data_IF_589438545916
#
_entry.id   IF_589438545916
#
_cell.length_a   1.000
_cell.length_b   1.000
_cell.length_c   1.000
_cell.angle_alpha   90.00
_cell.angle_beta   90.00
_cell.angle_gamma   90.00
#
_symmetry.space_group_name_H-M   'P 1'
#
loop_
_entity.id
_entity.type
_entity.pdbx_description
1 polymer ?
#
# COMPACT_ATOMS: atom_id res chain seq x y z
N UNK A 1 22.39 -18.89 56.32
CA UNK A 1 22.53 -18.75 54.71
C UNK A 1 21.64 -19.00 53.72
N UNK A 2 20.90 -20.12 54.15
CA UNK A 2 20.24 -20.60 52.56
C UNK A 2 18.72 -19.71 52.33
N UNK A 3 18.11 -18.56 53.59
CA UNK A 3 16.92 -18.01 53.34
C UNK A 3 17.32 -16.65 53.00
N UNK A 4 18.71 -16.17 52.48
CA UNK A 4 19.08 -15.01 51.94
C UNK A 4 19.09 -14.70 50.39
N UNK A 5 19.28 -16.11 50.50
CA UNK A 5 19.52 -16.24 48.53
C UNK A 5 18.11 -16.53 47.91
N UNK A 6 16.52 -16.63 48.65
CA UNK A 6 15.68 -16.95 48.24
C UNK A 6 14.84 -15.56 47.95
N UNK A 7 15.44 -14.49 48.70
CA UNK A 7 14.93 -12.83 48.94
C UNK A 7 15.42 -12.17 47.61
N UNK A 8 16.87 -12.99 47.00
CA UNK A 8 17.51 -12.38 45.96
C UNK A 8 17.22 -12.69 44.65
N UNK A 9 16.22 -13.85 44.72
CA UNK A 9 16.09 -14.50 43.33
C UNK A 9 14.60 -13.78 42.82
N UNK A 10 13.54 -13.28 44.10
CA UNK A 10 12.32 -13.07 43.66
C UNK A 10 12.61 -11.70 42.97
N UNK A 11 13.59 -10.49 43.19
CA UNK A 11 13.30 -9.49 43.09
C UNK A 11 13.86 -9.52 41.86
N UNK A 12 14.97 -10.12 41.49
CA UNK A 12 15.29 -10.27 39.72
C UNK A 12 14.54 -10.37 38.78
N UNK A 13 13.54 -11.24 39.38
CA UNK A 13 11.99 -11.94 38.18
C UNK A 13 11.23 -10.73 38.27
N UNK A 14 10.66 -9.75 38.96
CA UNK A 14 9.97 -8.85 38.70
C UNK A 14 10.20 -7.52 38.52
N UNK A 15 11.42 -7.14 38.17
CA UNK A 15 12.59 -6.04 37.31
C UNK A 15 12.48 -6.25 35.79
N UNK A 16 12.95 -7.73 35.33
CA UNK A 16 12.55 -8.30 34.05
C UNK A 16 11.16 -8.22 33.48
N UNK A 17 10.14 -8.50 34.36
CA UNK A 17 9.04 -8.57 34.00
C UNK A 17 8.53 -7.10 33.15
N UNK A 18 8.55 -5.86 33.73
CA UNK A 18 8.19 -4.80 33.60
C UNK A 18 9.40 -4.21 32.39
N UNK A 19 10.46 -4.90 32.39
CA UNK A 19 11.05 -3.82 31.00
C UNK A 19 10.94 -4.61 30.00
N UNK A 20 10.62 -5.95 30.07
CA UNK A 20 9.93 -6.52 28.62
C UNK A 20 8.74 -5.71 28.34
N UNK A 21 7.26 -5.47 28.49
CA UNK A 21 6.39 -5.33 28.65
C UNK A 21 6.25 -3.60 27.60
N UNK A 22 7.26 -3.03 27.48
CA UNK A 22 6.94 -1.86 26.78
C UNK A 22 7.87 -2.03 25.69
N UNK A 23 8.59 -3.36 25.04
CA UNK A 23 9.36 -3.18 23.41
C UNK A 23 8.42 -4.11 22.56
N UNK A 24 7.56 -4.61 23.15
CA UNK A 24 6.23 -5.70 22.49
C UNK A 24 4.74 -4.60 22.12
N UNK A 25 4.77 -3.42 22.57
CA UNK A 25 4.05 -2.78 21.19
C UNK A 25 4.21 -3.04 19.73
N UNK A 26 3.54 -3.43 19.37
CA UNK A 26 3.48 -4.14 18.00
C UNK A 26 3.52 -2.63 17.29
N UNK A 27 4.02 -1.75 16.47
CA UNK A 27 4.18 -0.67 15.65
C UNK A 27 2.83 -0.60 14.72
N UNK A 28 1.70 -0.18 14.61
CA UNK A 28 0.64 0.04 13.71
C UNK A 28 2.08 -0.13 12.39
N UNK A 29 1.32 -1.19 11.61
CA UNK A 29 1.49 -0.75 10.05
C UNK A 29 1.23 0.63 9.22
N UNK A 30 2.28 1.71 9.13
CA UNK A 30 1.56 3.00 8.34
C UNK A 30 0.50 2.29 7.56
N UNK A 31 -0.74 3.02 7.87
CA UNK A 31 -1.54 2.19 6.93
C UNK A 31 -1.53 3.37 5.57
N UNK A 32 -1.30 2.85 4.65
CA UNK A 32 -1.16 3.48 2.96
C UNK A 32 -2.72 3.92 3.20
N UNK A 33 -2.63 5.69 3.39
CA UNK A 33 -3.74 6.58 3.68
C UNK A 33 -3.88 7.34 2.33
N UNK A 34 -5.58 7.31 1.23
CA UNK A 34 -5.31 8.41 -0.04
C UNK A 34 -5.10 9.30 -0.04
N UNK A 35 -3.87 10.14 -0.50
CA UNK A 35 -4.09 11.42 -1.05
C UNK A 35 -4.91 12.14 -1.10
N UNK A 36 -5.32 13.45 -0.47
CA UNK A 36 -6.17 14.70 -0.89
C UNK A 36 -6.43 14.40 -2.22
N UNK A 37 -7.48 14.47 -2.71
CA UNK A 37 -7.28 14.51 -4.47
C UNK A 37 -6.61 15.57 -4.90
N UNK A 38 -6.65 16.85 -4.15
CA UNK A 38 -6.02 18.14 -4.55
C UNK A 38 -4.38 18.34 -4.60
N UNK A 39 -3.58 17.02 -4.14
CA UNK A 39 -2.20 16.81 -4.48
C UNK A 39 -2.23 16.56 -5.73
N UNK A 40 -3.09 15.69 -6.55
CA UNK A 40 -3.00 15.38 -7.78
C UNK A 40 -3.37 16.90 -8.33
N UNK A 41 -2.29 17.16 -9.99
CA UNK A 41 -1.95 17.89 -10.68
C UNK A 41 -2.61 17.65 -12.17
N UNK A 42 -2.70 18.53 -13.12
CA UNK A 42 -2.82 17.92 -14.70
C UNK A 42 -1.41 16.99 -14.50
N UNK A 43 -0.38 16.95 -14.62
CA UNK A 43 1.21 16.59 -14.42
C UNK A 43 2.18 15.99 -13.44
N UNK A 44 1.10 15.63 -12.53
CA UNK A 44 2.05 15.09 -11.15
C UNK A 44 0.70 14.27 -10.34
N UNK A 45 1.36 12.92 -10.56
CA UNK A 45 0.70 12.27 -9.62
C UNK A 45 -0.62 11.44 -10.58
N UNK A 46 -1.13 10.48 -9.66
CA UNK A 46 -2.49 9.95 -10.76
C UNK A 46 -3.50 9.77 -9.66
N UNK A 47 -4.61 10.57 -10.82
CA UNK A 47 -6.14 9.91 -9.83
C UNK A 47 -6.76 8.65 -10.35
N UNK A 48 -6.72 8.10 -9.04
CA UNK A 48 -7.15 6.71 -8.70
C UNK A 48 -8.50 6.56 -8.43
N UNK A 49 -9.73 6.32 -9.38
CA UNK A 49 -11.24 6.07 -9.00
C UNK A 49 -11.13 4.91 -9.10
N UNK A 50 -12.68 4.33 -8.00
CA UNK A 50 -13.16 2.77 -8.04
C UNK A 50 -14.24 3.23 -7.82
N UNK A 51 -15.25 2.21 -8.75
CA UNK A 51 -16.87 2.64 -8.61
C UNK A 51 -17.35 1.38 -8.16
N UNK A 52 -18.18 1.62 -7.19
CA UNK A 52 -19.43 0.88 -5.89
C UNK A 52 -20.75 1.20 -6.60
N UNK A 53 -20.55 1.64 -7.95
CA UNK A 53 -22.59 1.80 -8.23
C UNK A 53 -22.69 0.73 -8.45
N UNK A 54 -22.30 -0.82 -8.56
CA UNK A 54 -22.91 -1.58 -8.80
C UNK A 54 -23.58 -2.45 -7.75
N UNK A 55 -23.44 -1.88 -6.01
CA UNK A 55 -23.39 -1.55 -5.31
C UNK A 55 -24.45 -1.22 -4.60
N UNK A 56 -24.90 0.35 -5.39
CA UNK A 56 -25.67 1.42 -5.03
C UNK A 56 -24.71 2.41 -3.94
N UNK A 57 -23.55 2.49 -4.57
CA UNK A 57 -22.37 2.98 -3.49
C UNK A 57 -22.05 4.36 -4.89
N UNK A 58 -21.31 5.54 -4.16
CA UNK A 58 -20.91 6.09 -5.16
C UNK A 58 -19.34 5.84 -5.83
N UNK A 59 -18.55 6.69 -6.75
CA UNK A 59 -17.45 6.62 -7.36
C UNK A 59 -16.27 7.39 -6.10
N UNK A 60 -15.92 6.40 -5.51
CA UNK A 60 -14.37 7.41 -4.77
C UNK A 60 -13.30 7.54 -5.25
N UNK A 61 -12.67 8.97 -5.61
CA UNK A 61 -11.43 8.93 -5.86
C UNK A 61 -10.39 9.65 -5.00
N UNK A 62 -9.09 9.34 -5.58
CA UNK A 62 -7.85 9.66 -4.25
C UNK A 62 -6.76 10.54 -5.50
N UNK A 63 -5.92 10.65 -4.85
CA UNK A 63 -4.53 11.37 -5.36
C UNK A 63 -3.58 9.75 -5.19
N UNK A 64 -2.50 9.50 -6.00
CA UNK A 64 -1.64 8.98 -5.92
C UNK A 64 -0.22 8.96 -6.41
N UNK A 65 0.32 8.85 -6.07
CA UNK A 65 1.99 8.94 -6.51
C UNK A 65 2.30 8.30 -7.72
N UNK A 66 3.65 8.34 -8.68
CA UNK A 66 4.03 7.91 -9.34
C UNK A 66 5.71 8.14 -9.01
N UNK A 67 6.46 7.09 -9.63
CA UNK A 67 6.29 5.91 -10.33
C UNK A 67 4.95 4.94 -9.51
N UNK A 68 4.25 4.28 -10.14
CA UNK A 68 3.83 2.82 -9.44
C UNK A 68 2.94 1.91 -10.57
N UNK A 69 2.46 1.00 -10.09
CA UNK A 69 1.45 0.43 -10.47
C UNK A 69 0.18 0.45 -10.49
N UNK A 70 -0.77 0.37 -11.41
CA UNK A 70 -2.17 -0.18 -10.92
C UNK A 70 -2.60 -0.49 -9.58
N UNK A 71 -1.94 -1.49 -9.60
CA UNK A 71 -2.19 -2.27 -7.95
C UNK A 71 -1.67 -1.65 -6.71
N UNK A 72 -0.25 -1.12 -7.01
CA UNK A 72 0.16 -0.40 -6.02
C UNK A 72 -0.55 1.00 -6.09
N UNK A 73 -1.37 1.54 -7.29
CA UNK A 73 -2.00 2.88 -6.33
C UNK A 73 -3.49 2.60 -5.93
N UNK A 74 -3.84 1.10 -6.18
CA UNK A 74 -5.06 0.82 -4.90
C UNK A 74 -4.50 0.93 -3.92
N UNK A 75 -3.58 0.17 -3.44
CA UNK A 75 -2.84 0.21 -1.91
C UNK A 75 -2.67 1.50 -1.62
N UNK A 76 -1.93 2.33 -1.99
CA UNK A 76 -1.25 3.67 -2.00
C UNK A 76 -2.54 4.60 -1.27
N UNK A 77 -3.90 4.71 -2.24
CA UNK A 77 -5.26 4.67 -1.93
C UNK A 77 -6.15 4.47 -0.96
N UNK A 78 -5.11 3.58 -0.16
CA UNK A 78 -5.73 2.68 0.87
C UNK A 78 -7.45 2.20 0.44
N UNK A 79 -7.33 1.79 -0.55
CA UNK A 79 -8.17 0.64 -1.23
C UNK A 79 -7.73 -0.89 -0.68
N UNK A 80 -8.14 -1.56 0.02
CA UNK A 80 -8.09 -3.49 -0.02
C UNK A 80 -8.50 -3.84 -0.99
N UNK A 81 -7.46 -4.92 -1.28
CA UNK A 81 -7.16 -5.61 -2.68
C UNK A 81 -7.36 -6.87 -1.98
N UNK A 82 -8.15 -8.13 -2.49
CA UNK A 82 -8.39 -9.47 -2.31
C UNK A 82 -7.88 -10.40 -3.57
N UNK A 83 -7.27 -11.20 -3.79
CA UNK A 83 -6.61 -11.85 -4.71
C UNK A 83 -7.66 -12.85 -5.10
N UNK A 84 -7.04 -13.92 -6.11
CA UNK A 84 -7.57 -14.99 -6.23
C UNK A 84 -7.13 -16.40 -5.77
N UNK A 85 -7.57 -17.36 -5.13
CA UNK A 85 -6.78 -18.04 -4.82
C UNK A 85 -6.06 -18.77 -5.66
N UNK A 86 -6.22 -19.31 -7.09
CA UNK A 86 -5.62 -19.87 -8.31
C UNK A 86 -4.38 -18.41 -8.78
N UNK A 87 -4.56 -17.50 -8.72
CA UNK A 87 -3.83 -16.35 -9.51
C UNK A 87 -3.34 -15.67 -8.73
N UNK A 88 -3.27 -15.91 -7.45
CA UNK A 88 -3.13 -15.05 -5.73
C UNK A 88 -3.51 -13.31 -6.21
N UNK A 89 -3.05 -12.51 -5.22
CA UNK A 89 -3.17 -11.26 -5.51
C UNK A 89 -2.29 -10.07 -6.99
N UNK A 90 -2.42 -11.20 -8.17
CA UNK A 90 -2.30 -10.47 -9.35
C UNK A 90 -3.59 -10.68 -10.12
N UNK A 91 -4.84 -11.24 -9.43
CA UNK A 91 -6.09 -11.19 -10.24
C UNK A 91 -6.50 -10.71 -8.94
N UNK A 92 -7.02 -9.23 -8.85
CA UNK A 92 -7.98 -8.48 -8.18
C UNK A 92 -9.02 -8.83 -8.12
N UNK A 93 -9.36 -9.93 -6.95
CA UNK A 93 -11.14 -10.39 -6.87
C UNK A 93 -12.12 -9.33 -6.38
N UNK A 94 -11.68 -9.03 -5.15
CA UNK A 94 -12.36 -7.69 -4.55
C UNK A 94 -11.62 -6.31 -4.17
N UNK A 95 -12.17 -5.32 -4.29
CA UNK A 95 -11.87 -4.05 -3.99
C UNK A 95 -12.87 -3.23 -2.33
N UNK A 96 -12.09 -2.98 -1.40
CA UNK A 96 -12.92 -2.25 -0.13
C UNK A 96 -12.24 -1.09 0.01
N UNK A 97 -12.99 -0.02 0.46
CA UNK A 97 -12.23 1.03 1.09
C UNK A 97 -13.02 1.58 2.31
N UNK A 98 -12.15 1.88 3.24
CA UNK A 98 -12.31 1.78 4.79
C UNK A 98 -13.72 3.41 5.09
N UNK A 99 -13.13 4.51 4.07
CA UNK A 99 -14.63 5.28 3.86
C UNK A 99 -15.46 4.86 3.54
N UNK A 100 -16.55 3.70 3.22
CA UNK A 100 -17.09 3.04 2.56
C UNK A 100 -17.37 2.13 3.05
N UNK A 101 -18.42 1.62 3.90
CA UNK A 101 -19.25 0.72 4.75
C UNK A 101 -18.58 0.39 5.95
N UNK A 102 -17.51 1.05 6.50
CA UNK A 102 -16.58 0.38 7.18
C UNK A 102 -15.31 -0.49 6.92
N UNK A 103 -14.88 -0.66 5.06
CA UNK A 103 -14.08 -1.19 4.42
C UNK A 103 -14.65 -2.62 4.05
N UNK A 104 -16.18 -2.44 3.86
CA UNK A 104 -16.50 -4.15 3.18
C UNK A 104 -16.11 -3.90 2.39
N UNK A 105 -15.40 -5.41 1.67
CA UNK A 105 -14.73 -5.63 0.46
C UNK A 105 -15.88 -5.79 -0.57
N UNK A 106 -15.69 -6.10 -1.62
CA UNK A 106 -17.02 -6.56 -3.35
C UNK A 106 -16.25 -6.72 -4.54
N UNK A 107 -16.93 -8.04 -4.92
CA UNK A 107 -18.09 -8.82 -4.53
C UNK A 107 -18.28 -9.01 -2.81
N UNK A 108 -18.88 -9.74 -2.16
CA UNK A 108 -18.52 -10.17 -1.18
C UNK A 108 -18.84 -11.16 -0.83
N UNK A 109 -18.63 -11.98 0.01
CA UNK A 109 -17.74 -13.69 -0.05
C UNK A 109 -18.99 -14.48 -0.60
N UNK A 110 -20.46 -13.88 -0.42
CA UNK A 110 -21.69 -14.57 -0.68
C UNK A 110 -21.73 -14.39 -1.67
N UNK A 111 -20.83 -13.20 -2.79
CA UNK A 111 -21.37 -13.36 -4.35
C UNK A 111 -20.52 -13.83 -5.02
N UNK A 112 -19.06 -13.92 -4.38
CA UNK A 112 -17.89 -14.75 -5.33
C UNK A 112 -17.04 -16.03 -4.30
N UNK A 113 -16.36 -16.41 -4.46
CA UNK A 113 -15.35 -17.45 -3.21
C UNK A 113 -14.07 -16.63 -3.38
N UNK A 114 -13.58 -16.39 -4.51
CA UNK A 114 -12.46 -15.91 -4.77
C UNK A 114 -11.47 -17.03 -5.21
N UNK A 115 -11.94 -18.21 -5.06
CA UNK A 115 -10.97 -19.69 -5.24
C UNK A 115 -10.23 -19.71 -6.76
N UNK A 116 -11.29 -19.30 -7.92
CA UNK A 116 -10.64 -19.01 -9.12
C UNK A 116 -10.76 -17.82 -9.78
N UNK A 117 -10.41 -18.04 -10.69
CA UNK A 117 -10.44 -16.61 -11.91
C UNK A 117 -11.94 -16.05 -11.99
N UNK A 118 -12.88 -14.83 -11.62
CA UNK A 118 -13.97 -14.71 -11.98
C UNK A 118 -14.62 -15.17 -13.47
N UNK A 119 -15.39 -15.14 -13.88
CA UNK A 119 -15.66 -15.26 -15.18
C UNK A 119 -15.97 -13.61 -16.15
N UNK A 120 -15.29 -13.54 -17.18
CA UNK A 120 -15.81 -12.27 -17.70
C UNK A 120 -16.92 -11.66 -17.67
N UNK A 121 -18.11 -11.75 -17.10
CA UNK A 121 -19.40 -11.75 -17.17
C UNK A 121 -19.45 -10.37 -15.86
N UNK A 122 -18.82 -10.96 -14.72
CA UNK A 122 -18.63 -10.16 -13.43
C UNK A 122 -17.42 -10.32 -13.06
N UNK A 123 -16.24 -9.03 -13.29
CA UNK A 123 -15.31 -8.94 -12.51
C UNK A 123 -14.44 -7.29 -12.38
N UNK A 124 -13.55 -7.24 -12.12
CA UNK A 124 -12.95 -5.78 -11.87
C UNK A 124 -12.46 -5.10 -12.96
N UNK A 125 -12.84 -4.88 -13.80
CA UNK A 125 -12.25 -4.29 -15.27
C UNK A 125 -11.52 -2.87 -14.91
N UNK A 126 -10.14 -2.79 -15.46
CA UNK A 126 -9.76 -1.50 -15.17
C UNK A 126 -9.03 -0.91 -16.64
N UNK A 127 -9.64 0.39 -16.00
CA UNK A 127 -9.34 1.66 -17.38
C UNK A 127 -8.61 3.08 -16.47
N UNK A 128 -8.21 2.98 -18.09
CA UNK A 128 -7.26 4.16 -17.92
C UNK A 128 -7.25 5.59 -19.27
N UNK A 129 -7.03 6.51 -18.53
CA UNK A 129 -6.81 7.81 -19.58
C UNK A 129 -5.58 9.02 -19.41
N UNK A 130 -4.80 8.43 -20.45
CA UNK A 130 -4.07 9.51 -20.49
C UNK A 130 -3.75 11.21 -20.26
N UNK A 131 -2.74 12.05 -19.78
CA UNK A 131 -2.93 13.08 -19.67
C UNK A 131 -3.36 14.14 -20.57
N UNK A 132 -4.41 14.62 -20.93
CA UNK A 132 -5.42 15.38 -21.83
C UNK A 132 -6.05 14.94 -21.98
N UNK A 133 -6.71 13.50 -22.44
CA UNK A 133 -7.16 12.33 -23.14
C UNK A 133 -8.70 12.65 -22.15
N UNK A 134 -9.40 12.37 -22.97
CA UNK A 134 -11.25 12.34 -22.53
C UNK A 134 -11.88 11.24 -22.82
N UNK A 135 -11.14 9.91 -23.44
CA UNK A 135 -11.83 8.32 -23.90
C UNK A 135 -11.04 7.43 -22.47
N UNK A 136 -12.23 6.32 -22.52
CA UNK A 136 -11.50 5.39 -21.18
C UNK A 136 -11.10 4.24 -22.71
N UNK A 137 -9.47 4.04 -21.73
CA UNK A 137 -8.59 2.51 -23.22
C UNK A 137 -8.75 1.48 -22.03
N UNK A 138 -9.40 0.46 -22.58
CA UNK A 138 -9.01 -0.43 -21.10
C UNK A 138 -7.80 -1.58 -21.44
N UNK A 139 -7.23 -1.43 -20.05
CA UNK A 139 -5.93 -1.88 -19.53
C UNK A 139 -5.63 -3.48 -20.19
N UNK A 140 -5.30 -3.78 -21.51
CA UNK A 140 -4.12 -4.57 -21.71
C UNK A 140 -3.14 -5.40 -21.10
N UNK A 141 -2.88 -4.44 -20.11
CA UNK A 141 -2.26 -5.28 -19.04
C UNK A 141 -2.60 -5.27 -17.42
N UNK A 142 -2.05 -6.33 -16.93
CA UNK A 142 -2.47 -6.67 -15.89
C UNK A 142 -2.05 -5.68 -14.49
N UNK A 143 -2.99 -5.53 -13.46
CA UNK A 143 -2.96 -4.54 -12.23
C UNK A 143 -1.39 -4.31 -11.97
N UNK A 144 -0.65 -5.27 -12.20
CA UNK A 144 1.34 -5.40 -11.60
C UNK A 144 1.55 -4.89 -12.58
N UNK A 145 1.50 -4.65 -14.10
CA UNK A 145 1.92 -4.31 -14.69
C UNK A 145 2.17 -3.28 -15.60
N UNK A 146 0.40 -2.16 -15.88
CA UNK A 146 0.24 -1.58 -16.28
C UNK A 146 1.09 -0.14 -15.41
N UNK A 147 1.19 0.99 -16.13
CA UNK A 147 2.27 1.92 -15.22
C UNK A 147 1.63 3.25 -16.12
N UNK A 148 0.85 3.56 -14.85
CA UNK A 148 -0.06 4.78 -15.42
C UNK A 148 1.08 6.32 -15.24
N UNK A 149 0.88 7.16 -16.09
CA UNK A 149 1.74 8.36 -16.32
C UNK A 149 1.19 9.70 -15.53
N UNK A 150 2.16 10.38 -14.98
CA UNK A 150 1.77 11.42 -13.92
C UNK A 150 0.58 12.30 -14.88
N UNK A 151 -0.32 12.88 -14.27
CA UNK A 151 -1.24 13.38 -14.44
C UNK A 151 -1.84 12.82 -15.51
N UNK A 152 -2.06 11.27 -15.11
CA UNK A 152 -3.76 10.24 -15.84
C UNK A 152 -4.36 9.96 -15.00
N UNK A 153 -5.41 9.39 -15.38
CA UNK A 153 -6.69 9.24 -14.57
C UNK A 153 -6.90 7.78 -14.77
N UNK A 154 -6.83 7.01 -13.73
CA UNK A 154 -7.06 5.41 -13.63
C UNK A 154 -8.32 4.75 -13.08
N UNK A 155 -9.32 4.31 -13.52
CA UNK A 155 -10.67 3.68 -12.83
C UNK A 155 -10.77 2.12 -12.85
N UNK A 156 -10.97 2.25 -11.65
CA UNK A 156 -11.73 0.11 -11.33
C UNK A 156 -12.97 0.29 -11.31
N UNK A 157 -14.36 -0.82 -12.25
CA UNK A 157 -15.52 -0.88 -12.09
C UNK A 157 -15.44 -2.18 -12.08
N UNK A 158 -16.86 -2.95 -11.49
CA UNK A 158 -16.96 -3.88 -11.44
C UNK A 158 -18.48 -4.05 -12.43
N UNK A 159 -18.40 -5.07 -13.42
CA UNK A 159 -19.36 -5.57 -14.14
C UNK A 159 -18.48 -6.69 -15.33
N UNK A 160 -19.45 -7.18 -15.87
CA UNK A 160 -19.26 -7.69 -17.40
C UNK A 160 -18.35 -6.71 -18.45
N UNK A 161 -17.66 -7.73 -19.14
CA UNK A 161 -16.87 -6.98 -20.56
C UNK A 161 -16.79 -7.99 -21.42
N UNK A 162 -16.30 -7.80 -22.43
CA UNK A 162 -15.45 -8.38 -23.67
C UNK A 162 -13.93 -8.05 -23.22
N UNK A 163 -12.97 -8.98 -23.66
CA UNK A 163 -11.79 -9.34 -24.04
C UNK A 163 -11.31 -8.05 -24.53
N UNK A 164 -11.63 -6.75 -24.99
CA UNK A 164 -11.48 -5.54 -25.95
C UNK A 164 -11.87 -4.65 -24.63
N UNK A 165 -12.40 -5.05 -24.15
CA UNK A 165 -13.75 -3.56 -23.34
C UNK A 165 -14.46 -2.55 -24.16
N UNK A 166 -14.70 -3.47 -25.08
CA UNK A 166 -15.74 -2.49 -26.00
C UNK A 166 -17.00 -2.58 -25.32
N UNK A 167 -17.34 -3.48 -24.50
CA UNK A 167 -18.41 -3.70 -23.79
C UNK A 167 -17.86 -3.37 -22.16
N UNK A 168 -19.16 -2.93 -21.50
CA UNK A 168 -19.18 -2.89 -19.90
C UNK A 168 -18.04 -1.14 -20.12
N UNK A 169 -18.50 -0.65 -20.67
CA UNK A 169 -17.35 0.82 -20.53
C UNK A 169 -17.98 1.77 -19.24
N UNK A 170 -16.85 3.02 -18.83
CA UNK A 170 -17.35 3.51 -17.92
C UNK A 170 -18.50 4.70 -18.16
N UNK A 171 -19.56 5.05 -17.54
CA UNK A 171 -20.27 5.65 -18.06
C UNK A 171 -20.16 7.16 -17.58
N UNK A 172 -19.26 7.82 -16.72
CA UNK A 172 -18.25 9.12 -16.76
C UNK A 172 -17.28 9.14 -17.26
N UNK A 173 -17.15 10.21 -17.80
CA UNK A 173 -15.74 10.44 -18.21
C UNK A 173 -14.61 10.12 -17.70
N UNK A 174 -13.30 10.62 -18.19
CA UNK A 174 -11.99 10.78 -17.31
C UNK A 174 -11.78 12.19 -16.62
N UNK A 175 -12.84 13.52 -17.68
CA UNK A 175 -12.73 14.51 -17.23
C UNK A 175 -13.20 14.88 -15.74
N UNK A 176 -14.05 13.86 -15.61
CA UNK A 176 -15.05 14.17 -14.36
C UNK A 176 -14.68 13.68 -13.23
N UNK A 177 -13.31 12.73 -13.34
CA UNK A 177 -12.31 12.06 -12.15
C UNK A 177 -10.93 13.13 -12.33
N UNK A 178 -10.96 13.95 -13.71
CA UNK A 178 -10.02 14.35 -13.98
C UNK A 178 -9.16 15.60 -12.49
N UNK A 179 -7.96 15.47 -12.41
CA UNK A 179 -7.55 16.84 -11.25
C UNK A 179 -7.41 17.94 -12.39
N UNK A 180 -8.24 19.15 -11.63
CA UNK A 180 -7.76 20.42 -12.28
C UNK A 180 -6.36 21.52 -12.30
N UNK A 181 -5.99 21.16 -10.91
CA UNK A 181 -4.97 21.87 -10.50
C UNK A 181 -3.60 22.19 -11.28
N UNK A 182 -2.58 23.29 -11.03
CA UNK A 182 -1.74 23.04 -12.16
C UNK A 182 -0.21 22.89 -10.76
N UNK A 183 -1.04 22.82 -9.87
CA UNK A 183 -0.15 23.09 -8.63
C UNK A 183 -0.40 22.08 -7.12
N UNK A 184 -0.32 21.25 -6.78
CA UNK A 184 -0.91 20.70 -5.05
C UNK A 184 -1.60 21.66 -4.44
N UNK A 185 -2.48 21.17 -3.90
CA UNK A 185 -3.72 21.87 -3.19
C UNK A 185 -4.14 21.43 -1.88
N UNK A 186 -4.30 21.70 -0.60
CA UNK A 186 -5.20 21.21 0.50
C UNK A 186 -4.32 20.05 1.22
N UNK A 187 -2.68 20.55 1.51
CA UNK A 187 -2.03 19.35 2.19
C UNK A 187 -2.00 20.55 3.69
N UNK A 188 -2.43 20.32 4.62
CA UNK A 188 -2.09 20.88 6.10
C UNK A 188 -0.65 20.81 6.02
N UNK A 189 0.23 21.55 6.12
CA UNK A 189 1.77 21.37 6.91
C UNK A 189 1.71 20.76 7.53
N UNK A 190 2.58 19.05 7.62
CA UNK A 190 3.05 18.53 8.95
C UNK A 190 3.43 19.78 10.07
N UNK A 191 2.60 19.39 11.24
CA UNK A 191 3.60 20.83 12.00
C UNK A 191 5.01 20.59 12.58
N UNK A 192 5.51 21.51 12.25
CA UNK A 192 7.14 21.97 11.65
C UNK A 192 7.21 21.79 13.42
N UNK A 193 8.23 20.91 13.64
CA UNK A 193 8.59 20.90 14.75
C UNK A 193 9.31 22.41 15.99
N UNK A 194 8.78 22.44 17.00
CA UNK A 194 8.97 23.96 17.70
C UNK A 194 10.76 24.29 17.38
N UNK A 195 10.70 25.70 16.70
CA UNK A 195 12.01 26.67 17.01
C UNK A 195 12.93 26.12 18.38
N UNK A 196 14.06 25.61 17.72
CA UNK A 196 15.22 25.00 19.17
C UNK A 196 15.04 26.47 19.83
N UNK A 197 14.78 26.36 21.65
CA UNK A 197 15.09 27.64 22.20
C UNK A 197 16.21 28.12 21.71
N UNK A 198 16.75 29.18 21.24
CA UNK A 198 17.62 30.24 21.07
C UNK A 198 18.49 30.61 22.70
N UNK A 199 20.18 30.00 22.60
CA UNK A 199 20.75 30.49 23.97
C UNK A 199 20.36 31.47 23.99
N UNK A 200 20.26 32.34 25.37
CA UNK A 200 20.12 33.35 26.04
C UNK A 200 21.30 34.62 26.02
N UNK A 201 21.83 35.47 25.60
CA UNK A 201 22.75 36.22 25.60
C UNK A 201 22.99 36.56 27.13
N UNK A 202 23.50 35.75 27.51
CA UNK A 202 24.31 36.73 28.93
C UNK A 202 25.38 37.66 28.99
N UNK A 203 25.46 39.24 28.86
CA UNK A 203 25.90 40.08 28.75
C UNK A 203 25.92 40.22 30.56
N UNK A 204 26.47 39.96 31.43
CA UNK A 204 28.40 40.96 31.32
C UNK A 204 29.25 40.69 32.76
N UNK A 205 30.62 40.75 32.84
CA UNK A 205 30.95 41.57 33.56
C UNK A 205 32.55 40.30 33.24
N UNK A 206 33.43 42.58 33.03
CA UNK A 206 34.76 42.16 33.15
C UNK A 206 35.39 41.73 34.65
N UNK A 207 36.44 41.16 34.05
CA UNK A 207 37.83 41.57 35.39
C UNK A 207 38.69 41.64 34.99
N UNK A 208 39.87 42.19 34.99
CA UNK A 208 41.38 42.67 34.66
C UNK A 208 42.31 41.64 34.90
N UNK A 209 43.34 41.76 34.20
CA UNK A 209 44.56 41.19 34.91
C UNK A 209 44.97 39.77 33.98
N UNK A 210 45.84 39.42 33.42
CA UNK A 210 47.50 39.80 33.14
C UNK A 210 48.36 39.73 32.48
N UNK A 211 49.38 40.34 31.61
CA UNK A 211 49.33 39.79 30.33
C UNK A 211 50.10 38.79 29.64
N UNK A 212 50.15 38.35 28.40
CA UNK A 212 51.42 38.01 27.71
C UNK A 212 51.42 38.22 25.84
N UNK A 213 52.67 38.56 25.45
CA UNK A 213 52.93 38.97 24.37
C UNK A 213 51.96 37.83 23.16
N UNK A 214 51.27 39.07 22.02
CA UNK A 214 50.71 38.19 21.02
C UNK A 214 51.59 37.01 19.75
N UNK A 215 51.97 36.30 19.70
CA UNK A 215 52.61 35.64 18.83
C UNK A 215 51.91 35.50 17.22
N UNK A 216 52.82 36.20 16.49
CA UNK A 216 52.11 36.02 15.14
C UNK A 216 51.68 34.98 14.50
N UNK A 217 50.51 35.09 13.44
CA UNK A 217 49.95 33.73 12.77
C UNK A 217 50.69 32.93 11.49
N UNK A 218 50.97 31.78 11.35
CA UNK A 218 51.42 30.90 10.56
C UNK A 218 50.68 31.56 9.27
N UNK A 219 51.61 31.21 8.22
CA UNK A 219 51.43 31.32 6.52
C UNK A 219 50.12 30.66 6.19
N UNK A 220 49.23 31.04 5.14
CA UNK A 220 48.42 29.75 4.66
C UNK A 220 49.25 28.75 3.79
N UNK A 221 48.34 27.85 4.43
CA UNK A 221 49.26 26.32 3.43
C UNK A 221 48.20 26.61 2.08
N UNK A 222 49.02 26.01 1.25
CA UNK A 222 48.35 25.85 -0.22
C UNK A 222 48.12 24.47 -0.50
N UNK A 223 46.89 24.32 -0.51
CA UNK A 223 45.86 22.82 -1.03
C UNK A 223 45.89 22.89 -2.46
N UNK A 224 46.63 21.12 -2.90
CA UNK A 224 46.61 21.25 -4.35
C UNK A 224 45.38 21.11 -5.03
N UNK A 225 45.11 21.43 -6.13
CA UNK A 225 44.19 21.23 -7.37
C UNK A 225 43.86 19.34 -7.48
N UNK A 226 42.46 18.72 -7.58
CA UNK A 226 42.30 17.52 -8.13
C UNK A 226 42.43 17.18 -9.62
N UNK A 227 43.08 15.87 -9.93
CA UNK A 227 43.62 15.99 -11.22
C UNK A 227 42.06 15.24 -12.31
N UNK A 228 42.44 15.56 -13.34
CA UNK A 228 41.48 15.41 -14.36
C UNK A 228 41.46 13.74 -14.58
N UNK A 229 40.02 13.20 -14.82
CA UNK A 229 40.03 11.72 -15.28
C UNK A 229 40.24 11.84 -16.76
N UNK A 230 41.08 11.06 -17.52
CA UNK A 230 41.60 10.72 -18.19
C UNK A 230 40.61 10.09 -18.68
N UNK A 231 40.37 9.57 -20.33
CA UNK A 231 39.39 9.22 -21.29
C UNK A 231 40.09 7.27 -21.35
N UNK A 232 38.94 6.62 -20.94
CA UNK A 232 38.79 5.28 -21.45
C UNK A 232 38.33 5.04 -22.70
N UNK A 233 38.52 4.56 -23.96
CA UNK A 233 37.54 3.64 -25.04
C UNK A 233 37.82 2.34 -24.60
N UNK A 234 36.61 1.76 -24.66
CA UNK A 234 36.62 0.38 -24.68
C UNK A 234 35.15 0.18 -26.12
N UNK A 235 35.90 -0.56 -26.91
CA UNK A 235 35.09 -1.32 -27.80
C UNK A 235 34.12 -2.14 -28.32
N UNK A 236 33.10 -1.56 -28.65
CA UNK A 236 32.25 -2.68 -29.47
C UNK A 236 32.47 -4.02 -29.53
N UNK A 237 31.78 -4.94 -29.76
CA UNK A 237 31.45 -5.60 -31.08
C UNK A 237 29.87 -5.86 -31.09
N UNK A 238 29.34 -5.24 -32.77
CA UNK A 238 28.01 -5.92 -33.24
C UNK A 238 28.05 -7.37 -33.92
N UNK A 239 26.67 -7.91 -33.71
CA UNK A 239 26.25 -8.60 -34.64
C UNK A 239 24.63 -9.01 -34.21
N UNK A 240 23.97 -8.78 -35.18
CA UNK A 240 22.24 -9.45 -34.66
C UNK A 240 21.97 -10.38 -35.23
N UNK A 241 21.01 -11.19 -34.86
CA UNK A 241 20.27 -11.90 -36.20
C UNK A 241 18.69 -11.31 -36.14
N UNK A 242 18.27 -10.62 -37.22
CA UNK A 242 16.60 -10.65 -38.02
C UNK A 242 15.83 -12.17 -37.60
N UNK A 243 14.83 -11.81 -37.87
CA UNK A 243 13.74 -12.97 -37.66
C UNK A 243 12.51 -12.54 -37.20
N UNK A 244 11.26 -11.82 -37.77
CA UNK A 244 10.03 -12.44 -37.88
C UNK A 244 9.90 -13.18 -38.80
N UNK A 245 8.65 -14.08 -38.65
CA UNK A 245 7.37 -14.21 -39.45
C UNK A 245 6.57 -14.30 -38.38
N UNK A 246 5.10 -13.81 -38.42
CA UNK A 246 3.97 -14.71 -38.57
C UNK A 246 3.81 -15.01 -39.29
N UNK A 247 2.74 -16.08 -39.72
CA UNK A 247 1.38 -15.96 -39.43
C UNK A 247 0.33 -17.63 -39.70
N UNK A 248 -0.81 -17.44 -38.09
CA UNK A 248 -1.95 -17.79 -38.70
C UNK A 248 -2.32 -19.34 -38.22
N UNK A 249 -3.70 -20.01 -38.54
CA UNK A 249 -4.34 -20.26 -37.54
C UNK A 249 -4.76 -21.53 -36.98
N UNK A 250 -5.80 -21.70 -36.16
CA UNK A 250 -6.57 -22.95 -35.73
C UNK A 250 -7.57 -22.79 -35.59
N UNK A 251 -8.61 -23.57 -35.59
CA UNK A 251 -10.06 -23.47 -35.88
C UNK A 251 -10.86 -23.75 -34.78
N UNK A 252 -12.15 -23.58 -34.48
CA UNK A 252 -13.26 -24.55 -33.70
C UNK A 252 -13.23 -25.06 -32.70
N UNK A 253 -13.85 -24.69 -31.63
CA UNK A 253 -14.85 -25.30 -30.89
C UNK A 253 -16.18 -24.06 -30.28
N UNK A 254 -17.29 -23.61 -30.77
CA UNK A 254 -18.44 -23.50 -30.31
C UNK A 254 -18.65 -24.62 -29.59
N UNK A 255 -19.29 -24.38 -28.60
CA UNK A 255 -21.12 -24.42 -28.09
C UNK A 255 -21.72 -23.23 -27.75
N UNK A 256 -22.72 -22.77 -28.68
CA UNK A 256 -24.17 -22.61 -27.76
C UNK A 256 -24.84 -22.30 -26.74
N UNK A 257 -25.58 -21.30 -26.58
CA UNK A 257 -26.69 -21.30 -25.81
C UNK A 257 -26.75 -21.54 -24.02
N UNK A 258 -26.99 -19.98 -23.68
CA UNK A 258 -28.16 -19.32 -23.37
C UNK A 258 -27.96 -18.20 -23.07
N UNK A 259 -29.23 -17.40 -22.84
CA UNK A 259 -29.25 -15.80 -23.05
C UNK A 259 -29.94 -15.83 -21.43
N UNK A 260 -29.21 -15.54 -20.43
CA UNK A 260 -29.38 -14.88 -19.18
C UNK A 260 -29.34 -13.62 -19.76
N UNK A 261 -31.02 -12.89 -19.09
CA UNK A 261 -30.81 -11.41 -19.33
C UNK A 261 -29.85 -10.78 -18.25
N UNK A 262 -28.87 -10.17 -19.23
CA UNK A 262 -27.93 -8.93 -18.50
C UNK A 262 -28.92 -8.13 -17.93
N UNK A 263 -29.06 -7.59 -16.67
CA UNK A 263 -30.08 -7.41 -15.84
C UNK A 263 -29.15 -6.03 -16.53
N UNK A 264 -29.35 -4.82 -17.16
CA UNK A 264 -28.95 -3.26 -16.80
C UNK A 264 -29.05 -2.60 -15.75
N UNK A 265 -27.81 -2.44 -14.87
CA UNK A 265 -28.06 -1.71 -13.67
C UNK A 265 -28.66 -0.31 -13.74
N UNK A 266 -29.77 0.34 -13.04
CA UNK A 266 -30.57 1.70 -13.73
C UNK A 266 -29.68 2.83 -13.43
N UNK A 267 -29.65 3.47 -14.46
CA UNK A 267 -28.75 4.33 -15.21
C UNK A 267 -29.40 5.78 -13.88
N UNK A 268 -28.17 5.46 -12.84
CA UNK A 268 -28.17 6.89 -12.48
C UNK A 268 -26.69 7.40 -12.14
N UNK A 269 -26.80 8.34 -12.35
CA UNK A 269 -25.25 9.29 -13.11
C UNK A 269 -24.64 9.16 -11.95
N UNK A 270 -23.41 8.09 -11.92
CA UNK A 270 -22.61 7.54 -10.59
C UNK A 270 -21.91 9.13 -9.76
N UNK A 271 -22.30 9.61 -8.49
CA UNK A 271 -21.62 10.12 -7.70
C UNK A 271 -20.25 10.39 -7.53
N UNK A 272 -19.70 10.99 -8.00
CA UNK A 272 -18.08 10.98 -7.43
C UNK A 272 -17.93 11.94 -6.02
N UNK A 273 -17.03 11.42 -5.12
CA UNK A 273 -16.47 11.26 -4.11
C UNK A 273 -15.42 11.61 -4.34
N UNK A 274 -14.63 12.69 -3.17
CA UNK A 274 -13.56 12.46 -3.33
C UNK A 274 -13.22 11.65 -1.90
N UNK A 275 -12.46 10.20 -1.88
CA UNK A 275 -12.04 9.79 -1.00
C UNK A 275 -11.27 10.50 0.16
N UNK A 276 -11.80 10.54 1.47
CA UNK A 276 -10.67 11.26 2.96
C UNK A 276 -9.68 10.11 3.04
N UNK A 277 -8.65 10.21 3.69
CA UNK A 277 -7.99 9.58 4.77
C UNK A 277 -9.02 9.20 5.20
N UNK A 278 -9.90 7.39 5.86
CA UNK A 278 -9.99 6.81 6.70
C UNK A 278 -8.55 5.63 7.61
N UNK A 279 -9.30 6.18 8.69
CA UNK A 279 -8.74 4.78 9.26
C UNK A 279 -8.73 3.28 8.48
N UNK A 280 -7.87 2.33 9.30
CA UNK A 280 -7.59 1.11 8.82
C UNK A 280 -9.05 0.52 9.13
N UNK A 281 -10.05 -0.10 8.47
CA UNK A 281 -11.47 -0.68 8.54
C UNK A 281 -11.09 -1.71 10.09
N UNK A 282 -11.79 -1.71 10.78
CA UNK A 282 -11.57 -2.66 12.04
C UNK A 282 -11.47 -4.06 11.30
N UNK A 283 -10.45 -4.59 11.41
CA UNK A 283 -10.28 -5.90 11.32
C UNK A 283 -11.33 -6.46 12.55
N UNK A 284 -12.22 -7.55 11.58
CA UNK A 284 -13.07 -8.34 12.37
C UNK A 284 -11.86 -9.33 12.48
N UNK A 285 -11.80 -9.60 13.91
CA UNK A 285 -10.77 -10.66 14.99
C UNK A 285 -11.26 -11.85 14.83
N UNK A 286 -11.21 -12.76 13.83
CA UNK A 286 -11.84 -13.79 13.28
C UNK A 286 -11.78 -14.49 14.43
N UNK A 287 -13.00 -14.98 14.89
CA UNK A 287 -12.88 -15.91 16.00
C UNK A 287 -11.54 -16.58 16.63
N UNK A 288 -11.35 -16.18 17.69
CA UNK A 288 -10.54 -16.44 18.68
C UNK A 288 -10.19 -17.80 19.12
N UNK A 289 -11.34 -18.89 18.99
CA UNK A 289 -11.33 -20.25 19.16
C UNK A 289 -10.46 -20.64 18.82
N UNK A 290 -9.94 -20.43 17.46
CA UNK A 290 -8.27 -21.88 17.31
C UNK A 290 -7.57 -21.50 17.58
N UNK A 291 -7.12 -20.16 18.08
CA UNK A 291 -6.39 -19.74 19.08
C UNK A 291 -6.47 -20.04 20.43
N UNK A 292 -7.55 -20.20 21.00
CA UNK A 292 -7.84 -20.58 22.68
C UNK A 292 -7.60 -22.08 22.61
N UNK A 293 -8.14 -22.95 21.23
CA UNK A 293 -8.42 -24.36 21.08
C UNK A 293 -7.15 -25.12 21.05
N UNK A 294 -5.95 -24.35 20.12
CA UNK A 294 -4.41 -24.69 20.37
C UNK A 294 -3.57 -24.21 21.44
N UNK A 295 -3.98 -23.46 22.51
CA UNK A 295 -3.56 -22.73 23.48
C UNK A 295 -3.55 -23.51 24.81
N UNK A 296 -5.06 -23.99 24.64
CA UNK A 296 -5.33 -25.05 25.16
C UNK A 296 -5.19 -26.68 25.40
N UNK A 297 -4.73 -27.43 24.26
CA UNK A 297 -4.11 -28.72 23.50
C UNK A 297 -2.88 -28.50 24.04
N UNK A 298 -1.92 -27.24 24.07
CA UNK A 298 -0.41 -27.33 24.65
C UNK A 298 -0.68 -27.30 26.29
N UNK A 299 -1.30 -26.66 26.32
CA UNK A 299 -1.68 -27.10 28.51
C UNK A 299 -1.57 -28.26 28.69
N UNK A 300 -2.45 -28.90 27.82
CA UNK A 300 -3.07 -30.40 28.31
C UNK A 300 -1.87 -31.32 27.96
N UNK A 301 -1.69 -31.43 27.13
CA UNK A 301 0.14 -31.82 26.65
C UNK A 301 0.87 -31.94 27.70
N UNK A 302 1.22 -29.97 27.66
CA UNK A 302 2.43 -29.66 29.27
C UNK A 302 1.96 -30.47 29.84
N UNK A 303 0.73 -30.49 30.83
CA UNK A 303 0.45 -31.04 32.18
C UNK A 303 0.65 -32.89 31.73
N UNK A 304 -0.04 -33.05 30.48
CA UNK A 304 -0.01 -34.68 30.81
C UNK A 304 1.91 -35.13 30.97
N UNK A 305 2.44 -34.38 30.28
CA UNK A 305 4.21 -34.99 30.02
C UNK A 305 4.82 -34.70 31.38
N UNK A 306 4.04 -33.31 32.32
CA UNK A 306 4.49 -32.98 33.80
C UNK A 306 3.93 -34.31 34.82
N UNK A 307 2.71 -34.52 34.47
CA UNK A 307 2.18 -35.61 35.54
C UNK A 307 2.77 -37.23 35.24
N UNK A 308 2.91 -37.03 33.76
CA UNK A 308 3.58 -38.62 33.29
C UNK A 308 5.46 -38.64 34.05
N UNK A 309 5.75 -37.77 34.28
CA UNK A 309 7.12 -37.53 35.22
C UNK A 309 7.54 -37.33 36.62
N UNK A 310 6.26 -36.93 37.04
CA UNK A 310 6.27 -37.13 38.38
C UNK A 310 5.77 -38.05 38.86
N UNK A 311 4.44 -38.89 38.18
CA UNK A 311 4.57 -40.42 38.93
C UNK A 311 5.79 -41.23 38.18
N UNK A 312 6.10 -40.87 37.57
CA UNK A 312 7.75 -41.94 37.03
C UNK A 312 8.72 -41.64 38.69
N UNK A 313 8.86 -40.19 38.90
CA UNK A 313 9.95 -40.07 40.14
C UNK A 313 9.17 -40.38 41.59
N UNK A 314 8.13 -41.31 41.58
CA UNK A 314 7.26 -41.61 43.03
C UNK A 314 7.57 -43.13 42.91
N UNK A 315 7.32 -43.67 41.69
CA UNK A 315 7.49 -45.71 41.39
C UNK A 315 8.94 -45.87 41.64
N UNK A 316 10.55 -45.34 41.67
CA UNK A 316 11.33 -45.30 42.03
C UNK A 316 11.66 -44.72 43.35
#
# INVERSE_FOLDING_TARGET
>A
MRSRLRRAVGHAVAALGLAGAALLAPAAPAAAAPQPIGQCTTSSGVVLAVDFSHWGGPVYRSCGTTPTTGYELLNQGGWRTTGTGHDGPAFICRIGYSGHHGGRQYPTPQQEDCVLTPPASAYWSYWHANPGQNTWEYSQLGAMSYRPRPGSVDLWIFGGTDIGGTKGRPTLTPNQLRAHNTRPTGGDPAPQPPPKPKPDPVRTTEQPGDGAPAAPPPPPTTAPAPPSPSASASTSPSASPSGSPSPSPSASASPSASAGEAVAAPGGEAKVVDAAPAPDAEHDSGSVVPLAATAGLVVVIGGAAVFAAKRRRRAE
#
